data_IF_115522166911
#
_entry.id   IF_115522166911
#
_cell.length_a   1.000
_cell.length_b   1.000
_cell.length_c   1.000
_cell.angle_alpha   90.00
_cell.angle_beta   90.00
_cell.angle_gamma   90.00
#
_symmetry.space_group_name_H-M   'P 1'
#
loop_
_entity.id
_entity.type
_entity.pdbx_description
1 polymer ?
#
# COMPACT_ATOMS: atom_id res chain seq x y z
N UNK A 1 5.30 53.86 -18.56
CA UNK A 1 5.54 52.57 -17.48
C UNK A 1 4.35 51.59 -17.20
N UNK A 2 4.52 50.36 -17.70
CA UNK A 2 4.07 49.60 -17.52
C UNK A 2 3.30 48.96 -16.56
N UNK A 3 2.87 49.02 -15.48
CA UNK A 3 2.64 49.34 -14.55
C UNK A 3 2.22 46.94 -14.29
N UNK A 4 3.32 46.05 -13.92
CA UNK A 4 2.99 44.80 -13.96
C UNK A 4 2.01 44.62 -12.96
N UNK A 5 0.65 43.85 -13.58
CA UNK A 5 -0.12 43.46 -12.66
C UNK A 5 0.08 42.29 -11.64
N UNK A 6 0.97 41.96 -10.58
CA UNK A 6 0.70 40.73 -9.80
C UNK A 6 -0.51 40.38 -10.05
N UNK A 7 -0.77 39.54 -10.42
CA UNK A 7 -2.81 38.36 -9.91
C UNK A 7 -1.63 38.08 -8.42
N UNK A 8 -2.94 38.67 -7.91
CA UNK A 8 -3.21 38.11 -6.63
C UNK A 8 -3.36 36.93 -6.47
N UNK A 9 -2.08 35.64 -6.18
CA UNK A 9 -2.78 33.88 -6.11
C UNK A 9 -3.94 34.10 -5.31
N UNK A 10 -5.39 34.17 -6.04
CA UNK A 10 -6.80 33.60 -5.02
C UNK A 10 -6.43 32.98 -3.74
N UNK A 11 -6.11 33.31 -2.57
CA UNK A 11 -6.35 32.38 -1.81
C UNK A 11 -7.01 31.05 -1.89
N UNK A 12 -6.27 29.96 -2.65
CA UNK A 12 -6.81 28.56 -2.89
C UNK A 12 -8.10 28.36 -1.53
N UNK A 13 -9.28 28.05 -1.00
CA UNK A 13 -9.72 28.20 0.04
C UNK A 13 -9.56 26.68 0.05
N UNK A 14 -8.26 26.16 0.51
CA UNK A 14 -8.17 24.87 1.13
C UNK A 14 -8.92 24.36 2.13
N UNK A 15 -9.81 23.88 1.58
CA UNK A 15 -11.25 22.75 3.00
C UNK A 15 -10.16 22.69 4.06
N UNK A 16 -10.03 23.30 5.08
CA UNK A 16 -9.67 22.95 6.25
C UNK A 16 -10.38 21.22 6.61
N UNK A 17 -9.12 20.55 6.51
CA UNK A 17 -9.61 19.02 6.85
C UNK A 17 -9.56 18.88 8.36
N UNK A 18 -11.22 18.46 9.04
CA UNK A 18 -11.17 18.38 10.31
C UNK A 18 -10.14 17.00 10.75
N UNK A 19 -9.67 17.42 12.10
CA UNK A 19 -8.88 16.21 12.68
C UNK A 19 -9.66 15.36 13.15
N UNK A 20 -9.85 14.79 12.05
CA UNK A 20 -11.06 13.15 12.80
C UNK A 20 -9.96 11.89 13.67
N UNK A 21 -8.89 12.32 14.44
CA UNK A 21 -8.05 11.65 14.96
C UNK A 21 -8.44 11.65 16.14
N UNK A 22 -9.57 11.75 16.60
CA UNK A 22 -9.76 11.75 18.02
C UNK A 22 -10.24 10.57 18.47
N UNK A 23 -9.18 10.40 19.99
CA UNK A 23 -8.95 8.91 20.52
C UNK A 23 -9.76 9.11 21.67
N UNK A 24 -10.74 8.17 22.15
CA UNK A 24 -10.87 8.06 23.27
C UNK A 24 -10.10 7.33 24.44
N UNK A 25 -10.05 8.08 25.43
CA UNK A 25 -8.57 7.37 26.70
C UNK A 25 -9.24 6.72 27.46
N UNK A 26 -11.18 6.74 27.62
CA UNK A 26 -11.69 5.86 28.94
C UNK A 26 -11.37 3.96 28.89
N UNK A 27 -10.64 4.21 29.40
CA UNK A 27 -10.33 2.52 29.91
C UNK A 27 -11.52 1.56 29.40
N UNK A 28 -12.54 1.80 30.81
CA UNK A 28 -13.88 1.07 30.30
C UNK A 28 -14.56 0.89 29.03
N UNK A 29 -14.63 2.38 28.03
CA UNK A 29 -15.47 2.25 27.31
C UNK A 29 -14.57 1.41 26.19
N UNK A 30 -13.56 1.49 25.98
CA UNK A 30 -12.54 0.92 25.05
C UNK A 30 -12.95 -0.65 25.36
N UNK A 31 -13.02 -1.13 26.45
CA UNK A 31 -12.93 -2.52 26.74
C UNK A 31 -14.83 -3.01 26.73
N UNK A 32 -15.70 -2.12 26.34
CA UNK A 32 -16.90 -2.47 26.12
C UNK A 32 -17.43 -2.63 24.87
N UNK A 33 -17.37 -1.34 24.24
CA UNK A 33 -17.37 -0.65 22.72
C UNK A 33 -16.47 -0.73 21.65
N UNK A 34 -16.58 -1.01 20.48
CA UNK A 34 -15.69 -0.85 19.13
C UNK A 34 -15.71 1.03 19.09
N UNK A 35 -15.05 1.70 19.64
CA UNK A 35 -14.83 3.25 19.42
C UNK A 35 -14.48 3.99 17.77
N UNK A 36 -15.03 3.24 16.90
CA UNK A 36 -14.63 3.43 15.42
C UNK A 36 -15.90 4.39 14.94
N UNK A 37 -16.94 5.18 15.55
CA UNK A 37 -17.99 5.47 14.41
C UNK A 37 -17.80 6.96 14.57
N UNK A 38 -16.92 7.50 14.48
CA UNK A 38 -16.12 9.04 14.03
C UNK A 38 -16.75 9.01 12.23
N UNK A 39 -17.05 7.71 11.79
CA UNK A 39 -17.71 7.75 10.04
C UNK A 39 -19.25 7.87 10.08
N UNK A 40 -19.97 7.60 11.09
CA UNK A 40 -20.90 7.56 11.24
C UNK A 40 -22.24 8.68 12.17
N UNK A 41 -22.65 9.21 11.47
CA UNK A 41 -22.96 10.54 12.04
C UNK A 41 -24.87 9.93 12.37
N UNK A 42 -24.40 10.27 13.98
CA UNK A 42 -26.15 9.98 14.64
C UNK A 42 -25.84 8.41 14.96
N UNK A 43 -24.88 7.36 14.67
CA UNK A 43 -25.25 6.05 15.42
C UNK A 43 -24.17 5.88 16.79
N UNK A 44 -24.68 5.03 17.67
CA UNK A 44 -24.37 4.57 18.99
C UNK A 44 -22.96 3.42 18.40
N UNK A 45 -22.03 3.50 19.44
CA UNK A 45 -20.63 2.63 19.09
C UNK A 45 -21.19 0.95 19.18
N UNK A 46 -20.65 0.01 18.65
CA UNK A 46 -21.31 -1.02 18.22
C UNK A 46 -20.30 -1.81 20.00
N UNK A 47 -21.36 -2.42 20.71
CA UNK A 47 -21.00 -3.35 21.77
C UNK A 47 -20.68 -4.45 22.00
N UNK A 48 -19.37 -4.57 22.09
CA UNK A 48 -18.52 -6.25 22.40
C UNK A 48 -19.31 -6.93 23.36
N UNK A 49 -19.93 -8.16 22.77
CA UNK A 49 -20.73 -9.39 22.98
C UNK A 49 -19.90 -10.33 23.46
N UNK A 50 -20.05 -11.14 24.59
CA UNK A 50 -19.01 -12.86 25.08
C UNK A 50 -18.71 -13.37 24.07
N UNK A 51 -17.68 -14.28 24.14
CA UNK A 51 -17.19 -14.97 23.28
C UNK A 51 -18.12 -15.89 22.40
N UNK A 52 -19.14 -16.27 23.04
CA UNK A 52 -19.94 -17.43 22.56
C UNK A 52 -21.25 -16.48 21.71
N UNK A 53 -21.06 -15.78 21.65
CA UNK A 53 -21.90 -15.12 20.10
C UNK A 53 -21.38 -14.93 18.72
N UNK A 54 -20.07 -15.44 18.93
CA UNK A 54 -19.14 -14.93 17.77
C UNK A 54 -18.59 -16.05 17.45
N UNK A 55 -18.98 -16.32 15.92
CA UNK A 55 -18.55 -18.07 15.30
C UNK A 55 -16.41 -18.23 15.61
N UNK A 56 -16.71 -19.58 15.44
CA UNK A 56 -15.13 -19.80 16.30
C UNK A 56 -14.33 -19.42 15.91
N UNK A 57 -14.30 -19.72 14.27
CA UNK A 57 -12.96 -19.05 13.11
C UNK A 57 -12.51 -18.09 13.31
N UNK A 58 -13.33 -16.70 14.39
CA UNK A 58 -12.44 -15.74 14.83
C UNK A 58 -11.15 -15.99 15.38
N UNK A 59 -11.56 -17.03 16.62
CA UNK A 59 -10.67 -16.85 17.51
C UNK A 59 -9.71 -18.12 17.00
N UNK A 60 -9.62 -19.05 15.27
CA UNK A 60 -8.83 -19.75 14.78
C UNK A 60 -8.32 -18.74 13.56
N UNK A 61 -8.18 -17.45 13.66
CA UNK A 61 -7.30 -16.69 12.78
C UNK A 61 -5.85 -16.62 13.36
N UNK A 62 -4.53 -16.13 12.51
CA UNK A 62 -3.29 -16.44 13.07
C UNK A 62 -3.44 -14.93 13.11
N UNK A 63 -3.20 -14.51 14.36
CA UNK A 63 -2.70 -12.95 14.81
C UNK A 63 -1.31 -12.85 14.11
N UNK A 64 -0.56 -13.70 14.35
CA UNK A 64 1.04 -13.22 13.48
C UNK A 64 0.83 -12.81 11.92
N UNK A 65 2.17 -12.21 11.91
CA UNK A 65 2.07 -11.67 10.72
C UNK A 65 2.02 -12.62 9.24
N UNK A 66 2.02 -12.53 8.37
CA UNK A 66 1.44 -12.79 6.74
C UNK A 66 2.98 -13.88 6.84
N UNK A 67 2.68 -15.26 6.69
CA UNK A 67 3.38 -16.43 5.98
C UNK A 67 4.58 -15.37 4.78
N UNK A 68 5.66 -16.15 4.79
CA UNK A 68 6.38 -15.82 3.76
C UNK A 68 6.09 -16.93 3.10
N UNK A 69 6.92 -16.16 1.62
CA UNK A 69 6.37 -17.77 0.55
C UNK A 69 7.19 -18.48 0.61
N UNK A 70 8.27 -18.88 1.17
CA UNK A 70 8.78 -20.21 1.40
C UNK A 70 7.96 -21.16 2.63
N UNK A 71 7.45 -20.45 3.31
CA UNK A 71 7.21 -21.19 4.28
C UNK A 71 5.29 -21.54 4.18
N UNK A 72 5.26 -21.26 2.88
CA UNK A 72 3.66 -21.44 2.46
C UNK A 72 3.69 -23.04 1.18
N UNK A 73 3.06 -23.85 1.70
CA UNK A 73 2.80 -24.75 0.93
C UNK A 73 2.09 -24.65 -0.12
N UNK A 74 1.94 -25.21 -1.29
CA UNK A 74 1.20 -25.05 -2.38
C UNK A 74 -0.16 -26.16 -2.06
N UNK A 75 0.08 -27.50 -1.34
CA UNK A 75 -0.92 -28.34 -1.22
C UNK A 75 -2.15 -28.23 -0.49
N UNK A 76 -1.17 -27.30 0.91
CA UNK A 76 -1.67 -26.97 2.08
C UNK A 76 -2.54 -25.87 2.33
N UNK A 77 -1.56 -25.02 1.64
CA UNK A 77 -2.28 -23.37 1.88
C UNK A 77 -2.86 -22.92 0.53
N UNK A 78 -2.82 -23.85 -0.38
CA UNK A 78 -3.34 -23.57 -1.78
C UNK A 78 -3.37 -22.08 -2.01
N UNK A 79 -4.45 -21.72 -2.34
CA UNK A 79 -4.51 -20.45 -2.65
C UNK A 79 -3.43 -18.83 -2.47
N UNK A 80 -3.38 -19.36 -1.05
CA UNK A 80 -2.33 -18.11 -0.37
C UNK A 80 -0.81 -18.28 -0.76
N UNK A 81 -0.58 -19.53 -1.14
CA UNK A 81 0.74 -19.36 -1.23
C UNK A 81 0.75 -18.98 -2.92
N UNK A 82 -0.14 -19.23 -4.12
CA UNK A 82 -0.04 -18.39 -5.16
C UNK A 82 -0.37 -17.08 -5.75
N UNK A 83 -1.22 -16.64 -5.00
CA UNK A 83 -1.31 -15.50 -4.75
C UNK A 83 -0.05 -14.62 -4.08
N UNK A 84 0.33 -15.02 -3.02
CA UNK A 84 1.93 -14.36 -3.09
C UNK A 84 3.12 -14.81 -3.66
N UNK A 85 3.21 -15.45 -4.43
CA UNK A 85 3.95 -16.15 -5.94
C UNK A 85 3.81 -14.68 -6.88
N UNK A 86 2.76 -14.57 -7.01
CA UNK A 86 2.44 -13.63 -8.11
C UNK A 86 2.39 -12.46 -7.51
N UNK A 87 2.04 -11.67 -6.58
CA UNK A 87 2.93 -10.80 -5.55
C UNK A 87 4.38 -10.10 -5.48
N UNK A 88 4.91 -11.55 -5.35
CA UNK A 88 6.29 -11.49 -5.55
C UNK A 88 7.37 -11.04 -6.84
N UNK A 89 6.29 -11.90 -8.05
CA UNK A 89 6.84 -11.67 -9.66
C UNK A 89 6.46 -10.48 -9.45
N UNK A 90 5.30 -9.46 -9.46
CA UNK A 90 4.78 -8.19 -9.48
C UNK A 90 5.85 -7.20 -8.89
N UNK A 91 6.24 -7.18 -7.66
CA UNK A 91 7.36 -6.77 -6.92
C UNK A 91 9.13 -6.67 -7.65
N UNK A 92 9.39 -8.13 -8.41
CA UNK A 92 10.44 -7.97 -9.05
C UNK A 92 10.26 -7.41 -10.31
N UNK A 93 9.06 -7.14 -11.20
CA UNK A 93 8.64 -6.52 -12.37
C UNK A 93 8.79 -5.06 -12.28
N UNK A 94 8.09 -4.55 -11.20
CA UNK A 94 8.41 -3.28 -10.52
C UNK A 94 9.71 -2.43 -10.36
N UNK A 95 10.79 -3.35 -9.41
CA UNK A 95 11.63 -3.08 -9.23
C UNK A 95 12.41 -2.94 -10.92
N UNK A 96 12.67 -4.03 -11.17
CA UNK A 96 12.95 -4.03 -12.84
C UNK A 96 13.21 -2.86 -13.22
N UNK A 97 11.75 -2.57 -13.60
CA UNK A 97 11.35 -1.20 -14.54
C UNK A 97 11.61 0.06 -13.97
N UNK A 98 11.51 0.52 -12.43
CA UNK A 98 12.12 1.28 -11.94
C UNK A 98 13.95 1.56 -12.10
N UNK A 99 14.21 -0.13 -11.90
CA UNK A 99 15.64 0.50 -12.35
C UNK A 99 16.08 0.29 -13.76
N UNK A 100 15.28 -0.18 -14.86
CA UNK A 100 15.86 0.28 -16.13
C UNK A 100 15.48 1.36 -16.53
N UNK A 101 14.60 2.44 -16.04
CA UNK A 101 14.83 3.78 -16.23
C UNK A 101 15.91 4.55 -15.41
N UNK A 102 16.33 4.14 -14.41
CA UNK A 102 17.41 5.05 -14.19
C UNK A 102 18.86 4.37 -14.38
N UNK A 103 18.78 3.08 -15.21
CA UNK A 103 19.93 3.43 -15.96
C UNK A 103 19.98 3.99 -17.65
N UNK A 104 18.43 4.27 -18.01
CA UNK A 104 18.67 4.94 -19.09
C UNK A 104 19.44 5.71 -19.93
N UNK A 105 20.10 6.36 -18.74
CA UNK A 105 21.89 7.46 -19.20
C UNK A 105 22.81 6.98 -18.47
N UNK A 106 22.58 4.91 -18.56
CA UNK A 106 23.24 4.65 -18.46
C UNK A 106 24.14 3.75 -19.54
N UNK A 107 22.99 3.72 -20.58
CA UNK A 107 22.90 2.81 -21.59
C UNK A 107 23.95 3.29 -22.67
N UNK A 108 24.50 4.17 -22.30
CA UNK A 108 25.64 5.09 -23.56
C UNK A 108 26.83 5.68 -22.43
N UNK A 109 26.48 4.96 -21.59
CA UNK A 109 27.90 4.89 -20.43
C UNK A 109 29.43 4.45 -21.21
N UNK A 110 30.59 4.94 -20.76
CA UNK A 110 31.90 4.22 -21.46
C UNK A 110 31.73 3.35 -20.10
N UNK A 111 31.65 3.14 -18.95
CA UNK A 111 31.50 2.09 -17.87
C UNK A 111 30.55 1.04 -18.33
N UNK A 112 29.60 1.24 -19.21
CA UNK A 112 28.67 0.00 -19.80
C UNK A 112 29.64 -0.83 -20.90
N UNK A 113 29.77 0.10 -21.86
CA UNK A 113 30.42 -0.27 -23.00
C UNK A 113 31.46 -1.72 -22.66
N UNK A 114 32.58 -0.92 -21.60
CA UNK A 114 33.62 -1.58 -20.93
C UNK A 114 33.22 -3.18 -20.31
N UNK A 115 31.52 -3.59 -19.91
CA UNK A 115 31.53 -4.33 -19.27
C UNK A 115 30.83 -5.49 -20.00
N UNK A 116 31.06 -5.57 -21.42
CA UNK A 116 30.33 -6.65 -22.15
C UNK A 116 29.35 -6.57 -22.56
N UNK A 117 28.35 -5.78 -21.45
CA UNK A 117 27.05 -6.19 -21.63
C UNK A 117 26.68 -5.68 -22.94
N UNK A 118 26.29 -6.47 -24.00
CA UNK A 118 25.03 -6.05 -25.43
C UNK A 118 24.08 -6.25 -24.89
N UNK A 119 23.19 -5.33 -24.25
CA UNK A 119 21.85 -4.94 -24.53
C UNK A 119 21.19 -5.42 -25.71
N UNK A 120 20.36 -6.37 -25.90
CA UNK A 120 19.60 -6.61 -27.06
C UNK A 120 18.66 -5.34 -27.58
N UNK A 121 18.98 -4.49 -28.14
CA UNK A 121 18.02 -3.47 -28.64
C UNK A 121 16.65 -4.66 -29.04
N UNK A 122 15.90 -4.22 -28.36
CA UNK A 122 14.50 -5.01 -29.31
C UNK A 122 14.02 -3.45 -29.61
N UNK A 123 14.56 -3.18 -31.00
CA UNK A 123 13.48 -2.75 -31.78
C UNK A 123 11.97 -2.30 -31.43
N UNK A 124 11.74 -1.41 -31.51
CA UNK A 124 10.27 -0.90 -30.99
C UNK A 124 9.25 -1.10 -32.58
N UNK A 125 10.15 -1.30 -33.63
CA UNK A 125 9.49 -1.05 -34.92
C UNK A 125 9.63 -2.62 -35.87
N UNK A 126 9.88 -3.88 -35.04
CA UNK A 126 9.86 -4.48 -36.03
C UNK A 126 8.42 -5.85 -35.66
N UNK A 127 7.31 -4.92 -36.07
CA UNK A 127 5.77 -5.82 -36.13
C UNK A 127 5.30 -5.26 -36.96
#
# INVERSE_FOLDING_TARGET
>A
MTLRNYAAISSRIIPEKEDRSFIDLNTEKLCTHVCVNYLLDGGEDPKILPDSEYPQWLFELRLEGKKQLEDLDPEVDGWLYWREYRLRQLRQIRRIEKLKQKFINLQESPTMRKSGYRGKKASLYEI
#
